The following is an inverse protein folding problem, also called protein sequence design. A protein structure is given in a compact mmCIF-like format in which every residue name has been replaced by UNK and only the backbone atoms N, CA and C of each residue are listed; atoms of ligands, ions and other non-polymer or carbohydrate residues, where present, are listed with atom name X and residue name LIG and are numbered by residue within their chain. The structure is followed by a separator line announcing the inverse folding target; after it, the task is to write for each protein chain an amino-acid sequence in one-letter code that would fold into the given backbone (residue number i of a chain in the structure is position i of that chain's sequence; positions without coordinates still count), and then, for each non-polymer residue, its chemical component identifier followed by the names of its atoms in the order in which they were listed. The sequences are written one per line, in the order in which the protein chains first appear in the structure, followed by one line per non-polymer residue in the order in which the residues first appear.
data_IF_406760181501
#
_entry.id   IF_406760181501
#
_cell.length_a   1.000
_cell.length_b   1.000
_cell.length_c   1.000
_cell.angle_alpha   90.00
_cell.angle_beta   90.00
_cell.angle_gamma   90.00
#
_symmetry.space_group_name_H-M   'P 1'
#
loop_
_entity.id
_entity.type
_entity.pdbx_description
1 polymer ?
#
# COMPACT_ATOMS: atom_id res chain seq x y z
N UNK A 1 -26.92 -11.00 0.39
CA UNK A 1 -25.97 -11.42 1.46
C UNK A 1 -24.60 -11.12 0.95
N UNK A 2 -23.68 -10.03 2.14
CA UNK A 2 -22.65 -9.52 2.13
C UNK A 2 -21.70 -10.26 1.89
N UNK A 3 -20.38 -10.04 1.36
CA UNK A 3 -19.44 -11.21 1.59
C UNK A 3 -18.01 -10.76 2.42
N UNK A 4 -17.69 -11.73 2.88
CA UNK A 4 -16.94 -11.38 4.58
C UNK A 4 -15.81 -12.27 4.58
N UNK A 5 -15.26 -13.08 3.12
CA UNK A 5 -13.98 -13.55 2.71
C UNK A 5 -13.38 -12.87 1.35
N UNK A 6 -12.37 -12.48 1.55
CA UNK A 6 -11.71 -12.26 0.38
C UNK A 6 -10.28 -12.71 -0.03
N UNK A 7 -10.12 -12.68 -1.10
CA UNK A 7 -9.12 -13.24 -1.60
C UNK A 7 -7.99 -12.27 -2.43
N UNK A 8 -6.88 -12.14 -2.21
CA UNK A 8 -6.03 -11.34 -2.99
C UNK A 8 -6.30 -11.10 -4.36
N UNK A 9 -6.50 -12.45 -5.22
CA UNK A 9 -6.18 -12.78 -6.39
C UNK A 9 -7.22 -12.08 -7.04
N UNK A 10 -8.59 -12.06 -6.27
CA UNK A 10 -9.84 -11.39 -6.55
C UNK A 10 -9.89 -9.69 -6.82
N UNK A 11 -9.11 -9.58 -6.41
CA UNK A 11 -8.89 -8.00 -5.80
C UNK A 11 -8.63 -7.31 -7.29
N UNK A 12 -8.55 -5.92 -7.30
CA UNK A 12 -8.61 -5.08 -9.06
C UNK A 12 -6.99 -5.56 -8.51
N UNK A 13 -6.16 -5.63 -9.78
CA UNK A 13 -4.44 -5.32 -9.79
C UNK A 13 -4.26 -4.19 -10.47
N UNK A 14 -3.46 -3.32 -9.95
CA UNK A 14 -2.88 -1.77 -10.17
C UNK A 14 -1.72 -2.23 -10.58
N UNK A 15 -0.84 -1.94 -12.05
CA UNK A 15 0.60 -1.89 -11.64
C UNK A 15 0.92 -0.59 -12.17
N UNK A 16 2.44 -0.34 -11.67
CA UNK A 16 2.87 1.20 -11.75
C UNK A 16 4.23 0.74 -12.03
N UNK A 17 4.62 1.63 -13.25
CA UNK A 17 6.05 1.67 -13.79
C UNK A 17 6.94 2.10 -13.40
N UNK A 18 6.86 3.50 -12.48
CA UNK A 18 7.79 4.48 -12.15
C UNK A 18 7.22 4.85 -10.66
N UNK A 19 8.04 4.60 -9.44
CA UNK A 19 8.51 3.26 -9.77
C UNK A 19 7.66 1.74 -9.81
N UNK A 20 8.34 0.82 -10.43
CA UNK A 20 7.56 -0.10 -10.59
C UNK A 20 7.34 -0.88 -9.91
N UNK A 21 5.65 -1.50 -9.32
CA UNK A 21 4.84 -2.24 -8.20
C UNK A 21 3.68 -2.56 -8.44
N UNK A 22 3.37 -3.48 -7.84
CA UNK A 22 2.34 -3.96 -8.18
C UNK A 22 1.03 -3.65 -6.63
N UNK A 23 -0.44 -3.00 -6.97
CA UNK A 23 -1.03 -3.15 -6.28
C UNK A 23 -1.86 -3.79 -5.94
N UNK A 24 -2.82 -4.84 -5.38
CA UNK A 24 -3.71 -5.10 -5.21
C UNK A 24 -4.49 -4.63 -4.26
N UNK A 25 -5.79 -4.08 -4.75
CA UNK A 25 -7.43 -3.51 -4.09
C UNK A 25 -7.98 -4.81 -3.73
N UNK A 26 -8.67 -5.03 -2.00
CA UNK A 26 -8.97 -6.41 -1.79
C UNK A 26 -10.09 -5.82 -1.11
N UNK A 27 -10.56 -4.72 -0.13
CA UNK A 27 -11.66 -4.83 0.70
C UNK A 27 -11.50 -3.36 0.14
N UNK A 28 -12.52 -2.93 -0.10
CA UNK A 28 -13.16 -1.61 -0.12
C UNK A 28 -14.40 -1.13 -0.31
N UNK A 29 -15.26 0.25 -0.29
CA UNK A 29 -17.05 0.24 -0.11
C UNK A 29 -17.26 -0.25 -1.19
N UNK A 30 -16.73 -0.28 -2.17
CA UNK A 30 -17.26 -0.66 -3.89
C UNK A 30 -17.61 -2.47 -3.92
N UNK A 31 -16.87 -3.23 -2.76
CA UNK A 31 -16.59 -4.65 -3.32
C UNK A 31 -17.33 -4.81 -2.18
N UNK A 32 -17.60 -4.53 -1.22
CA UNK A 32 -18.06 -4.91 0.65
C UNK A 32 -19.11 -3.89 0.98
N UNK A 33 -19.30 -4.13 2.39
CA UNK A 33 -19.99 -3.52 3.36
C UNK A 33 -18.79 -2.53 4.39
N UNK A 34 -18.06 -2.54 4.04
CA UNK A 34 -17.55 -1.49 4.93
C UNK A 34 -17.28 -0.21 4.27
N UNK A 35 -17.47 0.70 5.53
CA UNK A 35 -17.33 2.06 5.51
C UNK A 35 -16.45 2.80 5.49
N UNK A 36 -15.39 2.24 6.68
CA UNK A 36 -14.14 2.98 7.40
C UNK A 36 -12.83 2.87 6.56
N UNK A 37 -12.61 1.32 6.16
CA UNK A 37 -11.89 0.89 6.04
C UNK A 37 -11.19 0.64 4.54
N UNK A 38 -10.33 1.08 3.95
CA UNK A 38 -9.34 0.77 2.35
C UNK A 38 -8.15 -0.80 2.83
N UNK A 39 -8.50 -2.09 2.39
CA UNK A 39 -7.35 -2.62 2.70
C UNK A 39 -6.66 -3.62 1.20
N UNK A 40 -5.51 -3.51 1.22
CA UNK A 40 -5.21 -4.12 -0.19
C UNK A 40 -3.15 -4.32 0.09
N UNK A 41 -2.47 -4.31 -1.01
CA UNK A 41 -1.18 -5.37 -0.46
C UNK A 41 -0.41 -4.48 -1.75
N UNK A 42 0.67 -4.28 -1.49
CA UNK A 42 1.46 -3.32 -2.70
C UNK A 42 2.68 -4.53 -2.79
N UNK A 43 3.41 -4.92 -3.84
CA UNK A 43 4.60 -5.86 -3.69
C UNK A 43 5.69 -4.57 -4.77
N UNK A 44 6.57 -4.67 -3.97
CA UNK A 44 7.67 -3.90 -4.59
C UNK A 44 8.84 -4.75 -5.14
N UNK A 45 9.65 -4.60 -6.39
CA UNK A 45 10.02 -5.65 -6.51
C UNK A 45 11.85 -5.41 -6.20
N UNK A 46 12.80 -5.90 -6.32
CA UNK A 46 13.86 -5.61 -6.04
C UNK A 46 14.61 -4.20 -6.43
N UNK A 47 15.06 -3.11 -5.59
CA UNK A 47 15.49 -2.57 -6.59
C UNK A 47 14.38 -0.90 -6.85
N UNK A 48 13.00 -1.30 -6.17
CA UNK A 48 12.73 -0.34 -6.63
C UNK A 48 11.44 0.35 -5.20
N UNK A 49 10.42 0.90 -5.10
CA UNK A 49 10.48 1.85 -4.04
C UNK A 49 8.99 2.28 -4.16
N UNK A 50 8.06 2.46 -3.12
CA UNK A 50 7.10 3.27 -3.18
C UNK A 50 7.15 4.97 -2.64
N UNK A 51 7.19 6.10 -3.91
CA UNK A 51 7.62 7.28 -3.70
C UNK A 51 6.89 7.74 -2.24
N UNK A 52 7.89 8.71 -1.93
CA UNK A 52 7.44 9.47 -0.77
C UNK A 52 6.45 10.45 -1.12
N UNK A 53 5.47 10.15 -0.15
CA UNK A 53 4.12 10.83 -0.52
C UNK A 53 3.37 11.13 1.05
N UNK A 54 2.21 11.84 0.88
CA UNK A 54 1.25 12.07 2.47
C UNK A 54 0.03 12.22 2.01
N UNK A 55 -0.83 11.43 3.06
CA UNK A 55 -2.27 11.79 2.50
C UNK A 55 -2.73 12.31 3.69
N UNK A 56 -4.02 13.24 2.93
CA UNK A 56 -4.55 14.40 4.19
C UNK A 56 -5.40 14.31 4.69
N UNK A 57 -6.25 13.12 4.73
CA UNK A 57 -7.30 13.15 5.81
C UNK A 57 -6.87 11.84 5.69
N UNK A 58 -6.67 10.68 5.62
CA UNK A 58 -6.16 9.09 5.78
C UNK A 58 -5.44 9.14 6.96
N UNK A 59 -5.80 8.22 7.86
CA UNK A 59 -4.31 7.25 8.88
C UNK A 59 -4.01 6.29 7.78
N UNK A 60 -3.04 4.97 8.04
CA UNK A 60 -2.57 4.55 6.81
C UNK A 60 -2.04 3.36 7.80
N UNK A 61 -1.94 2.26 7.91
CA UNK A 61 -1.21 1.26 8.31
C UNK A 61 -0.68 0.17 7.60
N UNK A 62 0.40 0.02 7.49
CA UNK A 62 1.10 -0.88 6.53
C UNK A 62 2.12 -2.16 7.49
N UNK A 63 1.73 -3.17 7.19
CA UNK A 63 2.03 -4.31 7.66
C UNK A 63 3.18 -4.99 6.33
N UNK A 64 4.27 -5.11 6.70
CA UNK A 64 5.82 -5.86 6.17
C UNK A 64 4.97 -7.25 6.44
N UNK A 65 4.63 -8.34 5.53
CA UNK A 65 4.45 -9.64 5.74
C UNK A 65 5.68 -10.51 4.51
N UNK A 66 6.19 -9.78 4.25
CA UNK A 66 7.26 -10.44 3.44
C UNK A 66 8.80 -9.40 2.84
N UNK A 67 9.75 -9.86 3.32
CA UNK A 67 11.01 -9.46 2.30
C UNK A 67 10.88 -8.39 3.79
N UNK A 68 12.26 -7.52 2.96
CA UNK A 68 12.52 -6.61 4.26
C UNK A 68 12.94 -5.09 3.26
N UNK A 69 13.44 -4.05 3.69
CA UNK A 69 13.78 -2.46 2.97
C UNK A 69 14.05 -1.56 3.70
N UNK A 70 13.52 -0.83 3.43
CA UNK A 70 13.74 0.62 4.35
C UNK A 70 12.16 1.33 4.32
N UNK A 71 11.80 1.85 5.47
CA UNK A 71 10.52 2.78 5.31
C UNK A 71 11.11 4.35 5.64
N UNK A 72 10.79 5.14 5.11
CA UNK A 72 10.83 6.89 5.07
C UNK A 72 9.61 7.45 5.67
N UNK A 73 9.73 7.75 7.33
CA UNK A 73 8.31 8.32 7.80
C UNK A 73 8.63 9.75 8.44
N UNK A 74 8.44 10.78 7.89
CA UNK A 74 8.86 12.32 8.26
C UNK A 74 9.99 12.67 8.14
N UNK A 75 10.92 12.03 6.77
CA UNK A 75 12.25 12.50 6.80
C UNK A 75 13.45 11.65 7.51
N UNK A 76 12.58 10.59 8.48
CA UNK A 76 13.62 9.72 8.94
C UNK A 76 13.32 7.82 8.46
N UNK A 77 14.39 7.65 8.64
CA UNK A 77 14.49 6.60 8.10
C UNK A 77 14.77 5.05 9.22
N UNK A 78 14.10 4.06 8.62
CA UNK A 78 13.79 2.91 9.63
C UNK A 78 13.97 1.57 8.97
N UNK A 79 14.78 0.76 8.88
CA UNK A 79 14.47 -0.69 8.49
C UNK A 79 13.67 -1.27 9.02
N UNK A 80 12.76 -1.96 7.98
CA UNK A 80 11.58 -2.93 8.23
C UNK A 80 11.70 -4.68 7.25
N UNK A 81 11.29 -5.44 8.12
CA UNK A 81 11.15 -6.59 7.43
C UNK A 81 10.18 -7.24 7.72
N UNK A 82 9.71 -8.44 7.70
CA UNK A 82 8.88 -9.31 7.65
C UNK A 82 8.42 -8.78 9.46
N UNK A 83 6.86 -8.89 9.42
CA UNK A 83 6.44 -8.20 10.93
C UNK A 83 6.52 -6.73 11.13
N UNK A 84 7.35 -6.40 10.61
CA UNK A 84 7.50 -4.64 10.92
C UNK A 84 6.27 -3.86 10.51
N UNK A 85 5.24 -2.94 11.16
CA UNK A 85 4.25 -2.21 10.86
C UNK A 85 4.68 -0.67 11.11
N UNK A 86 4.31 0.12 10.14
CA UNK A 86 4.64 2.02 10.28
C UNK A 86 2.76 2.23 10.08
N UNK A 87 3.16 3.02 10.81
CA UNK A 87 1.70 4.02 11.17
C UNK A 87 1.90 5.42 10.92
N UNK A 88 1.14 5.80 10.08
CA UNK A 88 1.33 7.12 9.51
C UNK A 88 -0.16 8.16 9.96
N UNK A 89 0.00 9.26 10.48
CA UNK A 89 -1.01 10.08 10.97
C UNK A 89 -1.59 10.94 9.58
N UNK A 90 -2.60 10.93 9.48
CA UNK A 90 -2.88 11.78 8.14
C UNK A 90 -1.98 13.25 8.03
N UNK A 91 -1.32 13.81 7.15
CA UNK A 91 -0.25 14.36 6.84
C UNK A 91 1.08 14.15 7.22
N UNK A 92 1.48 13.00 7.36
CA UNK A 92 2.70 12.03 7.77
C UNK A 92 3.48 11.88 6.41
N UNK A 93 4.80 12.45 5.71
CA UNK A 93 5.28 12.16 4.73
C UNK A 93 5.84 10.70 5.20
N UNK A 94 5.81 9.64 3.87
CA UNK A 94 6.23 8.34 3.72
C UNK A 94 6.49 8.04 2.49
N UNK A 95 7.45 6.57 2.57
CA UNK A 95 7.74 6.29 1.62
C UNK A 95 8.46 4.77 1.76
N UNK A 96 8.71 3.88 1.02
CA UNK A 96 9.06 2.54 1.34
C UNK A 96 10.41 2.38 0.30
N UNK A 97 11.89 1.62 -0.19
CA UNK A 97 12.53 1.53 -0.50
C UNK A 97 13.25 0.35 -0.74
N UNK A 98 12.87 -0.77 -1.61
CA UNK A 98 13.55 -1.91 -1.57
C UNK A 98 15.18 -2.25 -2.24
N UNK A 99 16.17 -2.16 -1.00
CA UNK A 99 17.13 -2.61 -1.81
C UNK A 99 17.87 -4.01 -1.51
N UNK A 100 16.71 -5.04 -1.33
CA UNK A 100 17.16 -6.19 -1.14
C UNK A 100 16.71 -7.17 -2.73
N UNK A 101 17.32 -8.30 -2.13
CA UNK A 101 17.29 -8.99 -3.45
C UNK A 101 15.49 -9.52 -3.79
N UNK A 102 14.76 -9.74 -2.73
CA UNK A 102 13.29 -10.49 -2.96
C UNK A 102 12.34 -9.18 -2.70
N UNK A 103 11.35 -9.38 -3.33
CA UNK A 103 10.01 -8.65 -2.97
C UNK A 103 9.82 -8.05 -1.85
N UNK A 104 9.52 -7.13 -1.60
CA UNK A 104 9.17 -6.57 -0.60
C UNK A 104 7.66 -6.75 -0.41
N UNK A 105 7.09 -7.19 0.48
CA UNK A 105 5.35 -7.49 0.34
C UNK A 105 5.04 -6.72 1.72
N UNK A 106 3.76 -6.06 1.10
CA UNK A 106 3.63 -4.73 2.35
C UNK A 106 1.42 -4.94 2.53
N UNK A 107 1.03 -5.47 3.51
CA UNK A 107 -0.20 -5.38 3.65
C UNK A 107 -0.77 -3.48 4.19
N UNK A 108 -1.62 -2.96 3.48
CA UNK A 108 -1.84 -1.91 3.56
C UNK A 108 -3.74 -1.82 4.15
N UNK A 109 -3.41 -0.60 5.04
CA UNK A 109 -5.07 -0.29 5.64
C UNK A 109 -5.25 1.05 5.94
N UNK A 110 -6.18 1.68 5.09
CA UNK A 110 -6.89 2.84 5.07
C UNK A 110 -7.74 3.24 5.65
N UNK A 111 -7.80 4.56 6.37
CA UNK A 111 -9.23 5.09 7.03
C UNK A 111 -9.12 6.16 6.94
N UNK A 112 -10.33 6.95 6.70
CA UNK A 112 -11.17 6.30 5.63
C UNK A 112 -11.04 5.82 4.32
N UNK A 113 -11.58 5.49 3.68
CA UNK A 113 -11.25 4.80 2.47
C UNK A 113 -11.21 6.04 1.04
N UNK A 114 -10.95 6.12 0.08
CA UNK A 114 -10.98 6.94 -1.03
C UNK A 114 -9.56 7.25 -1.36
N UNK A 115 -8.56 7.29 -1.37
CA UNK A 115 -7.31 6.86 -1.59
C UNK A 115 -7.41 5.92 -3.66
N UNK A 116 -8.31 4.50 -2.98
CA UNK A 116 -8.59 3.67 -4.29
C UNK A 116 -8.43 4.64 -5.40
N UNK A 117 -9.23 5.71 -5.60
CA UNK A 117 -9.85 6.45 -6.34
C UNK A 117 -8.38 7.11 -7.41
N UNK A 118 -7.76 7.77 -6.50
CA UNK A 118 -6.21 8.15 -6.76
C UNK A 118 -5.35 6.90 -7.42
N UNK A 119 -5.40 6.25 -6.72
CA UNK A 119 -4.88 4.68 -7.29
C UNK A 119 -5.10 4.04 -8.39
N UNK A 120 -6.35 4.55 -8.45
CA UNK A 120 -6.76 3.55 -9.98
C UNK A 120 -5.95 4.15 -11.04
N UNK A 121 -6.31 6.22 -11.17
CA UNK A 121 -6.12 6.86 -11.85
C UNK A 121 -4.75 6.80 -12.29
N UNK A 122 -3.90 6.75 -11.03
CA UNK A 122 -2.45 7.33 -11.35
C UNK A 122 -1.78 6.02 -12.00
N UNK A 123 -2.48 4.43 -11.77
CA UNK A 123 -2.06 3.31 -12.50
C UNK A 123 -2.39 3.44 -14.44
N UNK A 124 -3.47 3.82 -14.45
CA UNK A 124 -3.82 4.51 -15.40
C UNK A 124 -3.39 5.22 -16.28
N UNK A 125 -3.15 5.94 -15.88
CA UNK A 125 -1.72 7.25 -16.38
C UNK A 125 -0.59 6.78 -16.58
N UNK A 126 -0.04 5.75 -15.92
CA UNK A 126 1.37 4.95 -16.18
C UNK A 126 1.19 3.67 -16.75
N UNK A 127 -0.05 3.47 -17.54
CA UNK A 127 -0.14 2.53 -18.59
C UNK A 127 0.22 2.56 -19.96
#
# INVERSE_FOLDING_TARGET
MSKKVFRKEEGEMLKFKGPDRTVHLIVEPANSDTKEFLMGTVEVPPGSSIPYHAHTNEEEIMFVYEGRGFATVDGEEFRVSKGSVVLTPPGCEHGFTNTWTETLSIAFFYSPPGIEKVLRERAKAQS
#
